data_IF_475981967850
#
_entry.id   IF_475981967850
#
_cell.length_a   1.000
_cell.length_b   1.000
_cell.length_c   1.000
_cell.angle_alpha   90.00
_cell.angle_beta   90.00
_cell.angle_gamma   90.00
#
_symmetry.space_group_name_H-M   'P 1'
#
loop_
_entity.id
_entity.type
_entity.pdbx_description
1 polymer ?
#
# COMPACT_ATOMS: atom_id res chain seq x y z
N UNK A 1 17.81 -2.79 -14.47
CA UNK A 1 16.66 -1.40 -13.20
C UNK A 1 17.24 -0.55 -12.85
N UNK A 2 17.45 0.91 -12.44
CA UNK A 2 17.39 1.62 -11.71
C UNK A 2 16.54 2.13 -11.29
N UNK A 3 16.26 2.41 -9.64
CA UNK A 3 15.08 3.72 -9.31
C UNK A 3 15.98 4.99 -9.42
N UNK A 4 15.24 6.46 -10.06
CA UNK A 4 15.98 7.52 -9.67
C UNK A 4 15.79 7.93 -7.91
N UNK A 5 14.92 7.48 -7.30
CA UNK A 5 15.19 7.62 -5.90
C UNK A 5 15.75 6.07 -5.03
N UNK A 6 16.67 7.07 -4.22
CA UNK A 6 17.29 6.04 -3.25
C UNK A 6 16.35 5.73 -2.27
N UNK A 7 16.57 4.23 -2.50
CA UNK A 7 15.80 3.31 -1.66
C UNK A 7 16.47 2.59 0.05
N UNK A 8 17.35 3.11 -0.32
CA UNK A 8 17.95 3.17 1.04
C UNK A 8 18.16 4.34 2.04
N UNK A 9 17.07 5.03 2.43
CA UNK A 9 16.42 6.06 2.86
C UNK A 9 16.07 5.66 4.02
N UNK A 10 15.65 4.37 5.04
CA UNK A 10 15.76 3.76 6.02
C UNK A 10 13.68 3.50 6.03
N UNK A 11 13.03 3.73 5.18
CA UNK A 11 11.94 3.55 5.34
C UNK A 11 11.24 2.69 4.68
N UNK A 12 10.25 1.64 5.08
CA UNK A 12 9.42 0.63 4.27
C UNK A 12 9.52 0.66 2.99
N UNK A 13 9.62 0.11 2.24
CA UNK A 13 8.96 0.03 0.84
C UNK A 13 8.65 -1.30 0.36
N UNK A 14 7.31 -1.14 -0.36
CA UNK A 14 6.40 -2.40 -0.86
C UNK A 14 7.07 -2.48 -2.66
N UNK A 15 7.52 -3.85 -2.25
CA UNK A 15 8.01 -3.88 -3.97
C UNK A 15 6.76 -5.31 -4.20
N UNK A 16 6.63 -5.04 -5.42
CA UNK A 16 5.70 -6.65 -6.28
C UNK A 16 5.98 -6.63 -7.55
N UNK A 17 6.38 -7.71 -7.92
CA UNK A 17 6.56 -8.38 -8.71
C UNK A 17 5.89 -9.61 -9.85
N UNK A 18 4.95 -9.01 -10.82
CA UNK A 18 3.98 -9.98 -11.65
C UNK A 18 4.58 -10.33 -12.90
N UNK A 19 4.20 -11.26 -13.29
CA UNK A 19 4.20 -11.76 -14.00
C UNK A 19 2.53 -11.69 -15.02
N UNK A 20 2.68 -10.37 -16.33
CA UNK A 20 1.60 -10.26 -16.94
C UNK A 20 1.54 -10.92 -18.44
N UNK A 21 2.38 -11.53 -18.29
CA UNK A 21 2.25 -12.19 -19.74
C UNK A 21 3.23 -13.50 -19.89
N UNK A 22 2.70 -14.36 -19.73
CA UNK A 22 3.56 -16.12 -19.98
C UNK A 22 4.18 -16.15 -21.29
N UNK A 23 3.81 -15.46 -22.43
CA UNK A 23 3.66 -15.52 -24.15
C UNK A 23 4.45 -14.27 -24.38
N UNK A 24 4.48 -13.70 -23.75
CA UNK A 24 5.92 -12.33 -24.27
C UNK A 24 6.67 -12.38 -22.95
N UNK A 25 6.97 -12.99 -21.97
CA UNK A 25 7.82 -12.73 -21.18
C UNK A 25 8.10 -11.70 -20.50
N UNK A 26 6.92 -11.07 -19.97
CA UNK A 26 6.92 -10.00 -19.34
C UNK A 26 6.95 -9.77 -17.78
N UNK A 27 7.30 -9.44 -17.28
CA UNK A 27 7.79 -9.20 -15.43
C UNK A 27 6.82 -7.51 -15.53
N UNK A 28 6.00 -7.21 -14.66
CA UNK A 28 6.03 -6.16 -14.40
C UNK A 28 6.65 -5.83 -12.64
N UNK A 29 7.40 -5.15 -12.42
CA UNK A 29 7.88 -4.25 -10.98
C UNK A 29 7.04 -3.08 -10.96
N UNK A 30 6.47 -3.55 -9.72
CA UNK A 30 6.18 -1.97 -9.18
C UNK A 30 6.64 -1.52 -7.68
N UNK A 31 7.18 -0.82 -6.75
CA UNK A 31 7.48 -0.25 -6.04
C UNK A 31 6.70 1.06 -5.47
N UNK A 32 6.16 0.72 -4.03
CA UNK A 32 5.80 1.45 -3.45
C UNK A 32 4.27 1.78 -4.05
N UNK A 33 3.23 2.90 -4.05
CA UNK A 33 2.52 3.10 -4.69
C UNK A 33 2.57 3.49 -6.26
N UNK A 34 2.31 3.05 -6.82
CA UNK A 34 2.07 3.48 -8.95
C UNK A 34 1.23 3.47 -9.34
N UNK A 35 0.33 5.04 -9.72
CA UNK A 35 -0.61 5.24 -10.09
C UNK A 35 -0.66 4.85 -11.43
N UNK A 36 -1.91 4.34 -12.06
CA UNK A 36 -1.98 4.06 -13.45
C UNK A 36 -1.90 5.13 -14.41
N UNK A 37 -2.49 6.11 -13.55
CA UNK A 37 -1.85 7.18 -14.95
C UNK A 37 -0.75 7.46 -15.49
N UNK A 38 0.29 6.94 -15.13
CA UNK A 38 1.68 6.92 -15.56
C UNK A 38 1.61 6.10 -16.91
N UNK A 39 0.95 6.48 -17.73
CA UNK A 39 1.01 5.01 -19.15
C UNK A 39 1.59 5.52 -20.28
N UNK A 40 2.51 6.96 -20.18
CA UNK A 40 3.36 7.30 -20.94
C UNK A 40 4.62 7.00 -19.91
N UNK A 41 5.22 6.19 -20.17
CA UNK A 41 6.66 5.92 -20.52
C UNK A 41 6.45 4.08 -19.73
N UNK A 42 7.46 3.41 -20.86
CA UNK A 42 8.04 1.67 -20.28
C UNK A 42 8.85 2.01 -18.75
N UNK A 43 8.97 3.14 -18.56
CA UNK A 43 9.94 3.34 -17.06
C UNK A 43 9.00 4.53 -16.36
N UNK A 44 8.23 4.38 -15.71
CA UNK A 44 8.14 5.59 -14.62
C UNK A 44 8.84 4.81 -13.53
N UNK A 45 9.39 6.16 -12.64
CA UNK A 45 10.38 5.60 -11.30
C UNK A 45 9.99 4.80 -10.59
N UNK A 46 8.90 3.80 -10.69
CA UNK A 46 8.08 3.49 -9.61
C UNK A 46 7.54 1.91 -10.22
N UNK A 47 7.67 1.89 -11.96
CA UNK A 47 6.58 1.03 -12.65
C UNK A 47 8.22 0.87 -13.51
N UNK A 48 8.47 -0.76 -13.81
CA UNK A 48 9.31 -1.06 -14.42
C UNK A 48 8.79 -2.23 -15.36
N UNK A 49 8.95 -2.52 -16.48
CA UNK A 49 8.41 -3.54 -17.54
C UNK A 49 9.51 -4.05 -17.58
N UNK A 50 9.57 -5.53 -17.60
CA UNK A 50 11.15 -6.54 -18.13
C UNK A 50 10.69 -7.70 -18.74
N UNK A 51 11.24 -7.61 -19.77
CA UNK A 51 11.59 -8.99 -20.78
C UNK A 51 12.19 -9.88 -20.49
N UNK A 52 11.69 -11.13 -20.21
CA UNK A 52 13.05 -12.31 -19.75
C UNK A 52 13.22 -13.59 -21.03
N UNK A 53 14.14 -14.39 -21.35
CA UNK A 53 13.88 -15.30 -22.02
C UNK A 53 12.94 -16.79 -21.27
N UNK A 54 12.70 -17.13 -22.13
CA UNK A 54 12.15 -18.61 -21.98
C UNK A 54 13.16 -19.44 -21.12
N UNK A 55 14.45 -19.54 -21.47
CA UNK A 55 15.03 -20.37 -20.57
C UNK A 55 15.21 -19.30 -19.04
N UNK A 56 15.09 -18.57 -19.06
CA UNK A 56 14.99 -17.54 -17.79
C UNK A 56 13.97 -18.11 -16.65
N UNK A 57 13.23 -18.99 -16.86
CA UNK A 57 12.12 -19.29 -16.01
C UNK A 57 12.23 -19.55 -14.61
N UNK A 58 12.14 -19.26 -13.42
CA UNK A 58 12.88 -19.66 -12.46
C UNK A 58 11.96 -21.43 -12.43
N UNK A 59 12.85 -22.45 -12.07
CA UNK A 59 12.28 -23.18 -11.21
C UNK A 59 12.05 -23.43 -9.75
N UNK A 60 10.74 -23.62 -9.57
CA UNK A 60 10.16 -23.39 -8.17
C UNK A 60 10.55 -24.89 -7.30
N UNK A 61 11.68 -25.43 -7.78
CA UNK A 61 11.89 -26.83 -7.16
C UNK A 61 12.85 -26.50 -6.28
N UNK A 62 13.48 -25.45 -6.60
CA UNK A 62 14.82 -25.03 -5.69
C UNK A 62 14.45 -23.96 -4.54
N UNK A 63 14.76 -24.40 -3.20
CA UNK A 63 14.36 -23.38 -2.11
C UNK A 63 14.36 -21.78 -2.24
N UNK A 64 13.35 -21.28 -1.67
CA UNK A 64 13.33 -19.45 -2.11
C UNK A 64 14.65 -18.98 -0.83
N UNK A 65 15.19 -18.23 -1.65
CA UNK A 65 16.44 -17.59 -0.71
C UNK A 65 16.20 -16.09 -0.54
N UNK A 66 15.95 -15.54 0.92
CA UNK A 66 15.60 -14.08 1.29
C UNK A 66 17.12 -13.73 1.94
N UNK A 67 17.82 -12.60 1.43
CA UNK A 67 18.26 -11.96 1.98
C UNK A 67 19.95 -11.95 1.48
N UNK A 68 20.05 -13.09 1.16
CA UNK A 68 21.24 -13.72 0.70
C UNK A 68 21.30 -15.00 0.33
N UNK A 69 22.53 -15.83 -0.30
CA UNK A 69 22.23 -17.18 -0.51
C UNK A 69 23.02 -18.17 0.75
N UNK A 70 22.38 -19.11 1.03
CA UNK A 70 23.30 -19.91 1.68
C UNK A 70 24.24 -20.61 1.16
N UNK A 71 25.50 -20.53 1.93
CA UNK A 71 26.64 -21.44 1.38
C UNK A 71 26.36 -22.85 1.22
N UNK A 72 25.91 -23.24 2.08
CA UNK A 72 25.80 -25.14 1.33
C UNK A 72 24.90 -25.02 -0.01
N UNK A 73 23.93 -24.39 -0.11
CA UNK A 73 23.58 -24.74 -1.55
C UNK A 73 24.54 -24.20 -2.38
N UNK A 74 25.24 -23.43 -2.22
CA UNK A 74 26.08 -22.93 -3.27
C UNK A 74 27.10 -23.91 -3.54
N UNK A 75 27.38 -24.88 -2.48
CA UNK A 75 28.27 -25.72 -2.29
C UNK A 75 27.63 -27.04 -2.97
N UNK A 76 26.38 -27.62 -2.79
CA UNK A 76 26.09 -28.53 -2.91
C UNK A 76 25.22 -28.24 -4.53
N UNK A 77 25.28 -27.25 -5.22
CA UNK A 77 24.72 -27.28 -6.35
C UNK A 77 26.01 -26.72 -7.52
N UNK A 78 27.10 -26.78 -6.53
CA UNK A 78 28.36 -26.17 -7.79
C UNK A 78 28.12 -24.91 -8.12
N UNK A 79 27.48 -23.93 -7.90
CA UNK A 79 27.04 -22.84 -8.71
C UNK A 79 28.15 -21.62 -8.15
N UNK A 80 28.66 -21.15 -8.99
CA UNK A 80 29.33 -19.95 -8.79
C UNK A 80 28.19 -18.82 -9.08
N UNK A 81 28.46 -18.25 -8.08
CA UNK A 81 27.77 -16.62 -8.21
C UNK A 81 27.69 -15.85 -9.65
N UNK A 82 26.83 -15.40 -10.32
CA UNK A 82 26.45 -14.51 -11.32
C UNK A 82 27.68 -13.00 -10.67
N UNK A 83 28.63 -12.63 -11.74
CA UNK A 83 29.51 -11.66 -11.35
C UNK A 83 28.90 -10.39 -10.37
N UNK A 84 27.71 -10.08 -10.77
CA UNK A 84 26.84 -9.13 -10.17
C UNK A 84 25.96 -9.47 -9.20
N UNK A 85 26.57 -10.80 -8.51
CA UNK A 85 25.54 -10.80 -7.04
C UNK A 85 26.49 -9.42 -6.31
N UNK A 86 25.98 -8.29 -5.59
CA UNK A 86 25.88 -7.58 -5.08
C UNK A 86 26.52 -7.84 -3.27
N UNK A 87 26.53 -9.21 -2.91
CA UNK A 87 26.77 -9.50 -1.41
C UNK A 87 25.29 -9.43 -0.39
N UNK A 88 25.09 -9.86 0.49
CA UNK A 88 24.13 -10.41 1.46
C UNK A 88 23.18 -9.11 2.14
N UNK A 89 22.09 -9.20 1.94
CA UNK A 89 21.13 -7.79 2.57
C UNK A 89 21.16 -7.60 4.23
N UNK A 90 21.41 -6.40 4.11
CA UNK A 90 21.52 -5.85 5.44
C UNK A 90 20.24 -4.94 5.86
N UNK A 91 19.46 -5.43 6.78
CA UNK A 91 17.79 -4.46 6.72
C UNK A 91 16.65 -5.21 7.77
N UNK A 92 15.60 -4.79 6.94
CA UNK A 92 14.28 -5.74 7.61
C UNK A 92 13.38 -5.90 6.55
N UNK A 93 12.97 -7.30 6.70
CA UNK A 93 11.92 -7.42 5.34
C UNK A 93 10.79 -8.06 6.17
N UNK A 94 9.42 -7.77 5.93
CA UNK A 94 8.30 -8.18 6.25
C UNK A 94 7.54 -8.54 5.41
N UNK A 95 6.17 -9.07 5.33
CA UNK A 95 5.03 -9.22 4.73
C UNK A 95 5.32 -10.05 3.11
N UNK A 96 6.41 -11.33 3.29
CA UNK A 96 6.93 -12.13 1.82
C UNK A 96 5.49 -12.88 1.32
N UNK A 97 5.12 -12.28 0.13
CA UNK A 97 4.36 -13.26 -0.68
C UNK A 97 4.83 -14.03 -1.57
N UNK A 98 5.00 -15.25 -1.59
CA UNK A 98 4.92 -15.90 -2.98
C UNK A 98 4.19 -16.87 -3.45
N UNK A 99 3.63 -16.72 -4.36
CA UNK A 99 2.80 -17.35 -5.46
C UNK A 99 1.28 -17.14 -4.68
N UNK A 100 0.78 -16.17 -4.19
CA UNK A 100 -0.44 -15.68 -3.16
C UNK A 100 -0.39 -15.88 -2.37
N UNK A 101 0.29 -16.90 -1.42
CA UNK A 101 0.63 -17.31 -0.14
C UNK A 101 1.39 -16.66 0.73
N UNK A 102 1.00 -15.96 2.01
CA UNK A 102 1.65 -15.49 2.78
C UNK A 102 2.94 -16.33 3.83
N UNK A 103 3.71 -15.71 3.60
CA UNK A 103 5.18 -16.67 4.90
C UNK A 103 4.67 -15.92 5.82
N UNK A 104 5.07 -16.73 7.08
CA UNK A 104 5.44 -16.39 8.29
C UNK A 104 6.93 -16.61 8.12
N UNK A 105 7.37 -15.23 8.32
CA UNK A 105 8.92 -15.09 8.34
C UNK A 105 9.76 -15.02 10.18
N UNK A 106 8.72 -15.85 10.96
CA UNK A 106 9.46 -16.03 12.39
C UNK A 106 10.59 -16.99 12.46
N UNK A 107 11.52 -16.86 12.63
CA UNK A 107 12.25 -17.59 13.06
C UNK A 107 12.90 -18.81 12.88
N UNK A 108 11.55 -19.64 14.50
CA UNK A 108 11.57 -20.08 15.02
C UNK A 108 10.30 -21.62 14.12
N UNK A 109 10.06 -20.83 12.97
CA UNK A 109 8.92 -22.09 12.14
C UNK A 109 9.18 -22.71 10.84
N UNK A 110 10.50 -21.66 10.31
CA UNK A 110 10.54 -22.67 8.96
C UNK A 110 11.42 -23.95 8.98
N UNK A 111 10.66 -24.37 8.39
CA UNK A 111 11.83 -25.82 7.64
C UNK A 111 13.36 -25.87 6.81
N UNK A 112 13.23 -24.14 6.82
CA UNK A 112 14.48 -24.29 6.33
C UNK A 112 15.92 -23.60 6.49
N UNK A 113 17.12 -23.25 6.68
CA UNK A 113 17.94 -22.66 6.78
C UNK A 113 18.05 -21.56 7.52
N UNK A 114 18.09 -20.92 8.54
CA UNK A 114 18.59 -19.55 9.06
C UNK A 114 19.35 -19.02 9.86
N UNK A 115 20.27 -17.86 9.86
CA UNK A 115 21.60 -17.76 10.14
C UNK A 115 21.57 -16.11 10.26
N UNK A 116 22.06 -15.64 11.56
CA UNK A 116 22.34 -14.12 12.04
C UNK A 116 20.99 -13.64 11.85
N UNK A 117 19.53 -14.53 11.91
CA UNK A 117 18.50 -13.79 11.80
C UNK A 117 17.48 -13.30 13.47
N UNK A 118 16.92 -12.84 13.35
CA UNK A 118 16.27 -12.02 14.59
C UNK A 118 14.78 -11.93 14.57
N UNK A 119 14.15 -12.33 15.37
CA UNK A 119 12.56 -11.59 15.46
C UNK A 119 12.41 -10.43 15.20
N UNK A 120 11.37 -9.85 14.22
CA UNK A 120 11.24 -7.99 14.28
C UNK A 120 12.43 -7.46 13.64
N UNK A 121 12.00 -6.00 13.99
CA UNK A 121 13.07 -4.97 13.14
C UNK A 121 13.56 -4.54 14.55
N UNK A 122 14.55 -4.70 15.24
CA UNK A 122 14.68 -4.06 16.38
C UNK A 122 14.77 -2.54 16.35
N UNK A 123 15.49 -1.80 15.75
CA UNK A 123 15.87 -0.53 15.50
C UNK A 123 13.86 0.27 15.47
N UNK A 124 14.01 -0.08 14.82
CA UNK A 124 12.08 0.39 14.57
C UNK A 124 11.21 0.11 15.39
N UNK A 125 11.29 -0.95 15.76
CA UNK A 125 10.29 -1.50 16.48
C UNK A 125 10.38 -1.41 18.17
N UNK A 126 11.69 -1.05 18.71
CA UNK A 126 12.61 0.24 19.59
C UNK A 126 11.53 1.23 19.33
N UNK A 127 11.27 2.15 18.99
CA UNK A 127 10.46 3.39 18.64
C UNK A 127 8.84 3.27 18.55
N UNK A 128 8.17 2.16 17.72
CA UNK A 128 7.03 1.28 18.15
C UNK A 128 6.59 1.35 19.67
N UNK A 129 7.52 0.68 20.08
CA UNK A 129 7.17 0.14 21.81
C UNK A 129 7.01 2.10 22.47
N UNK A 130 7.76 2.64 22.60
CA UNK A 130 7.86 3.76 22.77
C UNK A 130 6.80 4.90 22.37
N UNK A 131 6.31 4.98 21.36
CA UNK A 131 5.22 5.70 20.90
C UNK A 131 3.81 5.53 21.81
N UNK A 132 4.05 3.96 21.54
CA UNK A 132 2.65 2.99 22.43
C UNK A 132 1.20 2.87 21.72
N UNK A 133 1.39 2.71 20.53
CA UNK A 133 0.61 2.87 19.71
C UNK A 133 -0.35 1.66 20.13
N UNK A 134 -2.20 1.73 20.47
CA UNK A 134 -3.31 1.06 20.97
C UNK A 134 -2.72 0.03 19.72
N UNK A 135 -2.30 -1.36 19.59
CA UNK A 135 -2.08 -2.30 18.79
C UNK A 135 -3.41 -3.09 18.57
N UNK A 136 -5.21 -3.04 19.26
CA UNK A 136 -6.00 -3.38 18.68
C UNK A 136 -6.65 -2.12 17.78
N UNK A 137 -6.23 -0.47 18.20
CA UNK A 137 -6.97 0.16 17.41
C UNK A 137 -6.05 1.08 15.86
N UNK A 138 -4.60 0.70 15.94
CA UNK A 138 -3.44 0.69 15.04
C UNK A 138 -2.56 0.18 14.27
N UNK A 139 -1.47 0.18 13.92
CA UNK A 139 -0.75 -0.35 13.20
C UNK A 139 0.53 0.66 13.44
N UNK A 140 1.83 0.16 14.25
CA UNK A 140 2.60 1.67 14.52
C UNK A 140 3.41 1.20 12.95
N UNK A 141 4.11 2.19 12.14
CA UNK A 141 4.94 2.88 11.24
C UNK A 141 5.81 3.25 11.70
N UNK A 142 6.93 2.71 11.73
CA UNK A 142 8.06 3.42 11.87
C UNK A 142 9.48 3.05 10.91
N UNK A 143 10.43 4.15 10.41
CA UNK A 143 11.34 4.30 10.06
C UNK A 143 12.27 4.21 10.79
N UNK A 144 13.83 4.15 10.10
CA UNK A 144 15.24 4.78 11.17
C UNK A 144 15.04 6.02 12.11
N UNK A 145 14.34 6.79 11.48
CA UNK A 145 14.06 8.28 12.11
C UNK A 145 12.82 8.69 12.75
N UNK A 146 11.59 8.31 13.01
CA UNK A 146 10.60 8.50 13.05
C UNK A 146 9.56 7.01 13.29
N UNK A 147 8.45 6.97 14.44
CA UNK A 147 7.26 6.52 14.06
C UNK A 147 6.19 7.24 14.29
N UNK A 148 4.92 6.46 13.96
CA UNK A 148 3.75 7.10 13.78
C UNK A 148 2.67 5.70 13.70
N UNK A 149 1.83 6.02 14.52
CA UNK A 149 0.63 5.49 14.65
C UNK A 149 -0.82 5.43 13.06
N UNK A 150 -0.66 4.37 12.60
CA UNK A 150 -1.63 4.51 10.99
C UNK A 150 -2.85 3.86 11.79
N UNK A 151 -3.97 4.51 11.83
CA UNK A 151 -5.08 4.60 12.85
C UNK A 151 -5.95 3.49 11.80
N UNK A 152 -6.29 2.50 12.55
CA UNK A 152 -7.79 1.37 11.61
C UNK A 152 -8.92 2.87 11.46
N UNK A 153 -9.95 2.28 10.68
CA UNK A 153 -11.10 2.79 10.42
C UNK A 153 -11.66 3.13 11.83
N UNK A 154 -12.13 4.38 11.86
CA UNK A 154 -12.90 4.62 13.42
C UNK A 154 -12.12 5.11 14.57
N UNK A 155 -11.00 4.58 14.56
CA UNK A 155 -10.03 5.67 15.10
C UNK A 155 -9.50 7.05 14.86
N UNK A 156 -8.98 7.59 15.71
CA UNK A 156 -7.90 9.24 15.50
C UNK A 156 -6.94 9.30 16.36
N UNK A 157 -6.37 10.19 15.90
CA UNK A 157 -5.16 10.68 17.19
C UNK A 157 -3.86 10.08 17.28
N UNK A 158 -2.96 10.60 17.91
CA UNK A 158 -1.35 10.62 17.81
C UNK A 158 -1.02 8.61 17.85
N UNK A 159 -1.63 8.64 18.96
CA UNK A 159 -1.73 6.62 19.28
C UNK A 159 -3.38 6.25 18.99
N UNK A 160 -4.05 6.22 17.87
CA UNK A 160 -5.60 5.44 17.94
C UNK A 160 -6.02 5.56 18.73
N UNK A 161 -6.63 6.16 20.01
CA UNK A 161 -7.08 5.82 21.55
C UNK A 161 -8.61 6.74 21.10
N UNK A 162 -8.52 7.66 20.12
CA UNK A 162 -9.94 8.34 20.08
C UNK A 162 -10.49 7.37 18.94
N UNK A 163 -11.80 7.67 19.44
CA UNK A 163 -13.16 7.20 17.99
C UNK A 163 -13.22 8.74 16.98
N UNK A 164 -13.38 8.50 16.03
CA UNK A 164 -13.72 9.43 14.88
C UNK A 164 -14.90 9.90 15.14
N UNK A 165 -15.83 11.21 14.84
CA UNK A 165 -16.87 11.84 15.04
C UNK A 165 -17.41 11.23 13.92
N UNK A 166 -18.48 10.70 13.98
CA UNK A 166 -19.85 10.61 13.35
C UNK A 166 -20.78 11.38 12.96
N UNK A 167 -21.37 11.95 11.93
CA UNK A 167 -22.29 12.78 11.31
C UNK A 167 -23.77 11.86 12.08
N UNK A 168 -24.70 12.20 12.08
CA UNK A 168 -26.13 11.72 12.37
C UNK A 168 -26.82 12.48 10.43
N UNK A 169 -27.13 11.76 9.42
CA UNK A 169 -27.21 12.60 8.52
C UNK A 169 -29.32 12.78 8.35
N UNK A 170 -30.32 13.90 9.07
CA UNK A 170 -31.30 13.74 9.37
C UNK A 170 -32.11 14.18 7.98
N UNK A 171 -33.42 13.15 7.98
CA UNK A 171 -34.42 13.98 6.66
C UNK A 171 -35.18 14.89 7.37
N UNK A 172 -35.56 16.45 7.67
CA UNK A 172 -36.70 16.79 8.37
C UNK A 172 -37.77 17.26 7.30
N UNK A 173 -38.97 16.09 7.36
CA UNK A 173 -40.33 16.18 6.94
C UNK A 173 -40.87 17.44 6.94
N UNK A 174 -40.37 18.30 8.28
CA UNK A 174 -41.43 19.57 8.50
C UNK A 174 -41.04 20.58 8.48
N UNK A 175 -39.81 20.92 7.80
CA UNK A 175 -39.00 22.24 7.38
C UNK A 175 -39.56 22.65 6.29
N UNK A 176 -40.35 23.98 6.18
CA UNK A 176 -41.02 24.52 4.62
C UNK A 176 -39.80 25.21 3.46
N UNK A 177 -38.62 25.27 4.69
CA UNK A 177 -37.87 25.43 3.31
C UNK A 177 -37.20 24.59 2.83
N UNK A 178 -36.71 24.57 1.44
CA UNK A 178 -36.76 23.80 0.52
C UNK A 178 -35.49 22.57 0.49
N UNK A 179 -34.92 23.01 1.56
CA UNK A 179 -33.35 21.96 2.01
C UNK A 179 -34.06 21.21 3.24
N UNK A 180 -34.85 20.25 2.19
CA UNK A 180 -35.00 18.86 3.13
C UNK A 180 -34.13 18.06 3.46
N UNK A 181 -32.80 17.64 3.04
CA UNK A 181 -31.88 17.00 3.51
C UNK A 181 -30.63 17.68 4.25
N UNK A 182 -29.76 17.00 5.26
CA UNK A 182 -29.03 17.20 5.77
C UNK A 182 -27.82 16.89 4.85
N UNK A 183 -26.55 17.86 4.43
CA UNK A 183 -25.37 17.86 3.86
C UNK A 183 -24.25 18.57 4.52
N UNK A 184 -22.97 17.75 4.47
CA UNK A 184 -21.88 18.55 5.03
C UNK A 184 -20.44 18.54 3.95
N UNK A 185 -19.80 20.11 3.44
CA UNK A 185 -19.33 19.94 2.51
C UNK A 185 -17.88 20.08 3.22
N UNK A 186 -17.32 19.34 2.42
CA UNK A 186 -15.39 19.99 2.81
C UNK A 186 -14.63 20.19 1.69
N UNK A 187 -14.19 21.12 2.05
CA UNK A 187 -13.02 21.68 0.88
C UNK A 187 -11.22 21.73 1.39
N UNK A 188 -10.82 20.68 0.39
CA UNK A 188 -9.39 20.49 0.84
C UNK A 188 -8.31 21.93 0.34
N UNK A 189 -7.89 22.53 1.51
CA UNK A 189 -6.99 23.14 1.87
C UNK A 189 -5.69 22.80 1.46
N UNK A 190 -5.28 23.45 0.25
CA UNK A 190 -3.85 23.26 -0.55
C UNK A 190 -2.87 23.94 0.65
N UNK A 191 -2.03 23.17 1.37
CA UNK A 191 -0.83 23.17 1.81
C UNK A 191 0.07 23.96 1.23
N UNK A 192 0.22 25.28 1.32
CA UNK A 192 1.84 26.11 0.03
C UNK A 192 2.64 24.98 0.27
N UNK A 193 2.81 24.16 0.24
CA UNK A 193 4.55 22.80 0.10
C UNK A 193 5.92 24.07 0.14
N UNK A 194 6.19 24.61 1.13
CA UNK A 194 7.72 25.14 0.65
C UNK A 194 8.66 23.45 -0.04
N UNK A 195 7.96 22.58 -0.43
CA UNK A 195 9.21 21.33 -1.25
C UNK A 195 7.92 21.38 -2.45
N UNK A 196 8.48 21.25 -3.44
CA UNK A 196 8.31 21.08 -5.08
C UNK A 196 8.04 19.21 -4.83
N UNK A 197 6.84 18.99 -4.50
CA UNK A 197 6.28 17.52 -4.66
C UNK A 197 5.44 17.94 -5.46
N UNK A 198 5.28 17.43 -6.56
CA UNK A 198 3.96 17.41 -7.76
C UNK A 198 3.16 16.57 -7.67
N UNK A 199 1.73 17.60 -6.84
CA UNK A 199 0.76 16.53 -6.58
C UNK A 199 0.19 16.07 -7.52
N UNK A 200 0.81 14.23 -7.25
CA UNK A 200 -0.01 12.83 -7.76
C UNK A 200 -1.36 13.50 -7.20
N UNK A 201 -2.13 13.49 -7.97
CA UNK A 201 -3.84 13.47 -7.96
C UNK A 201 -4.33 12.15 -7.14
N UNK A 202 -3.86 11.40 -6.16
CA UNK A 202 -3.90 10.33 -5.46
C UNK A 202 -4.98 10.97 -4.81
N UNK A 203 -6.55 9.98 -5.47
CA UNK A 203 -7.85 10.14 -4.93
C UNK A 203 -8.19 9.13 -3.64
N UNK A 204 -6.95 9.32 -2.78
CA UNK A 204 -7.20 8.09 -2.05
C UNK A 204 -8.28 8.41 -0.72
N UNK A 205 -9.55 7.46 -0.47
CA UNK A 205 -10.99 8.18 0.35
C UNK A 205 -10.87 6.84 1.09
N UNK A 206 -11.12 6.98 2.19
CA UNK A 206 -11.84 6.08 3.17
C UNK A 206 -13.29 6.11 3.72
N UNK A 207 -14.14 5.38 3.67
CA UNK A 207 -15.15 5.77 4.67
C UNK A 207 -15.84 4.57 5.22
N UNK A 208 -16.49 5.13 6.58
CA UNK A 208 -17.46 3.26 6.80
C UNK A 208 -19.28 4.73 7.17
N UNK A 209 -20.01 4.01 6.53
CA UNK A 209 -21.48 4.27 6.88
C UNK A 209 -22.13 3.01 6.90
N UNK A 210 -23.68 3.67 7.56
CA UNK A 210 -24.37 2.29 8.06
C UNK A 210 -25.84 2.85 7.62
N UNK A 211 -26.54 2.40 6.95
CA UNK A 211 -28.23 3.12 6.70
C UNK A 211 -29.25 1.83 6.74
N UNK A 212 -30.25 1.57 6.26
CA UNK A 212 -31.35 0.87 6.14
C UNK A 212 -32.12 0.86 4.85
N UNK A 213 -31.83 2.56 4.15
CA UNK A 213 -31.99 3.11 2.79
C UNK A 213 -31.39 2.20 2.24
N UNK A 214 -32.45 1.59 0.78
CA UNK A 214 -31.75 0.65 -0.27
C UNK A 214 -31.33 1.70 -1.55
N UNK A 215 -31.26 2.79 -1.44
CA UNK A 215 -31.41 3.80 -2.66
C UNK A 215 -30.77 5.18 -2.07
N UNK A 216 -29.62 5.47 -1.74
CA UNK A 216 -29.20 6.83 -0.85
C UNK A 216 -27.96 7.47 -1.78
N UNK A 217 -27.83 8.49 -1.99
CA UNK A 217 -26.32 8.79 -2.50
C UNK A 217 -25.59 8.87 -0.68
N UNK A 218 -23.90 8.80 -0.61
CA UNK A 218 -22.82 8.81 0.28
C UNK A 218 -22.27 9.57 0.05
N UNK A 219 -21.55 9.34 -1.54
CA UNK A 219 -20.10 10.38 -1.40
C UNK A 219 -20.46 10.85 -2.92
N UNK A 220 -20.22 12.72 -3.23
CA UNK A 220 -20.45 13.30 -4.44
C UNK A 220 -19.50 14.43 -4.48
N UNK A 221 -18.38 13.66 -5.34
CA UNK A 221 -17.20 14.66 -5.76
C UNK A 221 -17.88 15.00 -7.03
N UNK A 222 -18.18 16.66 -7.40
CA UNK A 222 -18.11 16.93 -8.59
C UNK A 222 -17.10 18.25 -8.72
N UNK A 223 -17.07 18.77 -9.92
CA UNK A 223 -16.23 19.48 -9.96
C UNK A 223 -17.26 21.01 -10.55
N UNK A 224 -17.48 21.72 -10.20
CA UNK A 224 -18.27 22.63 -10.49
C UNK A 224 -18.19 23.09 -11.69
N UNK A 225 -16.63 23.34 -12.36
CA UNK A 225 -16.43 24.18 -13.10
C UNK A 225 -16.54 23.38 -14.59
N UNK A 226 -16.67 22.04 -13.93
CA UNK A 226 -16.37 21.08 -15.34
C UNK A 226 -17.31 19.99 -15.11
N UNK A 227 -19.27 19.75 -15.71
CA UNK A 227 -20.30 19.37 -15.31
C UNK A 227 -19.80 17.83 -15.36
N UNK A 228 -19.10 17.65 -16.99
CA UNK A 228 -18.54 16.22 -17.02
C UNK A 228 -17.77 15.78 -15.74
N UNK A 229 -16.85 16.17 -15.21
CA UNK A 229 -16.20 15.38 -13.99
C UNK A 229 -16.70 15.26 -12.72
N UNK A 230 -17.27 14.22 -12.85
CA UNK A 230 -18.34 13.81 -11.40
C UNK A 230 -17.64 12.75 -10.97
N UNK A 231 -17.65 11.96 -9.17
CA UNK A 231 -17.84 10.93 -8.95
C UNK A 231 -19.48 10.71 -7.67
N UNK A 232 -19.57 9.58 -8.22
CA UNK A 232 -20.93 9.69 -7.34
C UNK A 232 -21.04 8.23 -6.31
N UNK A 233 -20.51 7.87 -5.56
CA UNK A 233 -20.88 6.57 -4.59
C UNK A 233 -21.92 6.64 -3.75
N UNK A 234 -23.15 5.04 -4.43
CA UNK A 234 -24.26 5.81 -3.74
C UNK A 234 -24.70 3.89 -3.49
N UNK A 235 -25.78 3.98 -2.84
CA UNK A 235 -26.58 2.59 -2.59
C UNK A 235 -27.58 2.49 -3.44
N UNK A 236 -27.70 1.50 -4.41
CA UNK A 236 -29.15 1.45 -5.20
C UNK A 236 -29.32 0.00 -5.09
N UNK A 237 -31.01 -0.03 -4.92
CA UNK A 237 -31.56 -1.97 -4.27
C UNK A 237 -30.17 -2.52 -3.30
N UNK A 238 -29.45 -1.50 -2.52
CA UNK A 238 -29.17 -2.21 -0.92
C UNK A 238 -27.97 -2.39 -1.58
N UNK A 239 -27.23 -2.57 -2.55
CA UNK A 239 -26.00 -2.42 -3.32
C UNK A 239 -25.33 -1.10 -3.50
N UNK A 240 -23.94 -1.26 -3.45
CA UNK A 240 -22.81 -0.44 -3.23
C UNK A 240 -22.27 -0.25 -4.98
N UNK A 241 -22.90 1.38 -5.15
CA UNK A 241 -22.49 1.32 -6.37
C UNK A 241 -21.82 2.79 -6.87
N UNK A 242 -20.77 2.89 -7.76
CA UNK A 242 -19.24 3.56 -7.99
C UNK A 242 -20.28 4.22 -9.96
N UNK A 243 -20.46 5.56 -9.91
CA UNK A 243 -20.42 6.27 -11.43
C UNK A 243 -19.66 7.24 -11.06
N UNK A 244 -18.76 7.40 -12.57
CA UNK A 244 -17.96 8.39 -12.89
C UNK A 244 -18.25 9.00 -14.63
N UNK A 245 -17.89 10.37 -14.03
CA UNK A 245 -18.24 10.88 -15.39
C UNK A 245 -16.71 11.63 -15.68
N UNK A 246 -16.66 11.66 -17.23
CA UNK A 246 -15.22 12.23 -17.36
C UNK A 246 -15.86 13.42 -18.56
#
# INVERSE_FOLDING_TARGET
LKTSANLADGKWHMIEIRQISTIEHILEILIDYCPLTSISKQFSECRFMIEFNEDDVFSTNQPLQLGGIALQEQQTNQQELPMEYMGNFRGCIRNLRFADELYDLHVDLHSGQSVNLHDGCILTDLRCRKLGCQSNNGICDADLYQAQCVCKPGRTGPICSQETTSYDFTYDKQTWTGDRASYATFRHQHKPDNELTFSSQILKFQIMFRTREISDNILTLIDFHNDDTFMFLEIKSGHLQARFGS
#
